data_IF_181929493416
#
_entry.id   IF_181929493416
#
_cell.length_a   1.000
_cell.length_b   1.000
_cell.length_c   1.000
_cell.angle_alpha   90.00
_cell.angle_beta   90.00
_cell.angle_gamma   90.00
#
_symmetry.space_group_name_H-M   'P 1'
#
loop_
_entity.id
_entity.type
_entity.pdbx_description
1 polymer ?
#
# COMPACT_ATOMS: atom_id res chain seq x y z
N UNK A 1 -21.82 -8.09 0.64
CA UNK A 1 -21.22 -8.64 0.98
C UNK A 1 -19.82 -7.45 1.16
N UNK A 2 -18.92 -7.40 2.83
CA UNK A 2 -18.07 -6.02 2.82
C UNK A 2 -17.13 -7.39 2.42
N UNK A 3 -16.07 -6.78 1.11
CA UNK A 3 -14.36 -7.82 0.93
C UNK A 3 -13.66 -6.71 2.54
N UNK A 4 -12.79 -7.74 2.76
CA UNK A 4 -12.32 -7.36 4.52
C UNK A 4 -10.92 -6.79 3.36
N UNK A 5 -11.23 -5.41 3.24
CA UNK A 5 -9.78 -4.99 2.73
C UNK A 5 -8.67 -4.83 3.81
N UNK A 6 -7.91 -5.51 3.80
CA UNK A 6 -6.77 -5.22 4.97
C UNK A 6 -6.01 -3.92 4.38
N UNK A 7 -5.80 -3.25 5.77
CA UNK A 7 -5.12 -1.51 5.92
C UNK A 7 -3.71 -2.01 6.08
N UNK A 8 -2.80 -1.55 4.86
CA UNK A 8 -1.27 -1.86 5.04
C UNK A 8 -0.67 -0.33 4.97
N UNK A 9 0.56 -0.30 6.02
CA UNK A 9 1.71 0.71 5.10
C UNK A 9 1.98 0.35 3.95
N UNK A 10 2.93 1.32 3.41
CA UNK A 10 3.62 0.70 1.72
C UNK A 10 4.40 1.74 1.74
N UNK A 11 5.33 1.54 1.02
CA UNK A 11 6.48 2.56 0.41
C UNK A 11 6.59 2.55 -1.47
N UNK A 12 5.76 3.90 -1.32
CA UNK A 12 6.27 3.90 -3.01
C UNK A 12 7.80 3.97 -3.56
N UNK A 13 8.06 3.02 -4.48
CA UNK A 13 9.25 2.92 -5.14
C UNK A 13 9.41 3.51 -6.26
N UNK A 14 8.03 4.05 -7.08
CA UNK A 14 8.24 4.84 -8.23
C UNK A 14 6.74 4.66 -8.89
N UNK A 15 6.85 6.08 -9.52
CA UNK A 15 5.17 6.72 -10.06
C UNK A 15 4.90 6.26 -11.54
N UNK A 16 4.23 5.52 -11.98
CA UNK A 16 4.11 5.04 -13.37
C UNK A 16 3.25 6.03 -13.71
N UNK A 17 2.25 6.72 -13.22
CA UNK A 17 1.08 7.55 -13.94
C UNK A 17 1.63 9.04 -13.86
N UNK A 18 2.47 9.30 -14.72
CA UNK A 18 3.01 11.04 -14.51
C UNK A 18 1.55 12.05 -14.82
N UNK A 19 0.84 11.48 -15.27
CA UNK A 19 -0.17 12.04 -15.71
C UNK A 19 -0.77 13.10 -14.61
N UNK A 20 -0.70 12.34 -13.78
CA UNK A 20 -1.87 12.84 -12.70
C UNK A 20 -0.82 14.28 -11.48
N UNK A 21 -1.50 15.27 -11.85
CA UNK A 21 -0.26 16.11 -11.71
C UNK A 21 -1.44 16.78 -10.22
N UNK A 22 -0.73 17.50 -9.21
CA UNK A 22 -1.42 17.36 -8.41
C UNK A 22 -1.53 16.75 -7.07
N UNK A 23 -1.18 15.68 -7.57
CA UNK A 23 -0.89 14.46 -6.17
C UNK A 23 -0.03 14.90 -5.17
N UNK A 24 -0.30 14.27 -4.10
CA UNK A 24 0.62 14.50 -2.63
C UNK A 24 1.28 12.79 -2.76
N UNK A 25 1.41 12.35 -3.40
CA UNK A 25 2.50 10.97 -3.56
C UNK A 25 3.72 11.16 -3.93
N UNK A 26 4.52 10.77 -3.24
CA UNK A 26 6.32 10.94 -3.46
C UNK A 26 6.51 9.39 -3.19
N UNK A 27 7.88 9.88 -4.61
CA UNK A 27 8.98 8.26 -4.28
C UNK A 27 9.37 8.54 -2.82
N UNK A 28 9.20 7.38 -1.94
CA UNK A 28 9.67 6.86 -1.15
C UNK A 28 9.12 7.55 0.34
N UNK A 29 7.87 7.83 0.00
CA UNK A 29 7.29 8.20 0.94
C UNK A 29 6.09 6.86 1.52
N UNK A 30 5.85 7.00 2.74
CA UNK A 30 5.18 5.75 3.26
C UNK A 30 3.29 6.50 3.69
N UNK A 31 2.57 5.83 3.08
CA UNK A 31 0.93 5.87 2.85
C UNK A 31 0.71 4.46 3.56
N UNK A 32 -0.71 4.51 3.82
CA UNK A 32 -1.74 3.64 4.34
C UNK A 32 -2.85 3.11 3.18
N UNK A 33 -3.04 2.42 2.73
CA UNK A 33 -4.25 1.63 1.31
C UNK A 33 -4.78 0.24 2.20
N UNK A 34 -5.32 0.12 0.66
CA UNK A 34 -6.28 -0.72 1.07
C UNK A 34 -5.87 -2.06 0.74
N UNK A 35 -5.08 -2.78 0.70
CA UNK A 35 -5.28 -4.52 0.26
C UNK A 35 -5.75 -4.69 -0.59
N UNK A 36 -5.62 -5.12 -1.83
CA UNK A 36 -6.31 -5.95 -2.98
C UNK A 36 -6.45 -7.83 -1.81
N UNK A 37 -7.58 -8.21 -1.98
CA UNK A 37 -7.66 -9.56 -1.56
C UNK A 37 -6.43 -10.68 -2.38
N UNK A 38 -6.28 -10.04 -3.58
CA UNK A 38 -5.23 -11.17 -4.13
C UNK A 38 -3.74 -10.86 -3.66
N UNK A 39 -3.46 -9.91 -2.88
CA UNK A 39 -2.49 -9.46 -2.21
C UNK A 39 -1.65 -8.61 -3.52
N UNK A 40 -1.73 -8.48 -4.32
CA UNK A 40 -1.09 -8.05 -5.32
C UNK A 40 -1.23 -6.35 -5.63
N UNK A 41 -2.06 -5.90 -5.30
CA UNK A 41 -2.15 -4.27 -5.83
C UNK A 41 -2.85 -3.44 -4.14
N UNK A 42 -2.64 -2.22 -4.10
CA UNK A 42 -3.09 -1.48 -3.03
C UNK A 42 -3.57 -0.60 -3.71
N UNK A 43 -4.85 -0.11 -3.14
CA UNK A 43 -5.81 1.33 -3.57
C UNK A 43 -5.30 2.52 -2.84
N UNK A 44 -5.11 3.64 -2.92
CA UNK A 44 -4.91 4.35 -2.32
C UNK A 44 -5.99 5.61 -2.48
N UNK A 45 -6.54 5.85 -1.65
CA UNK A 45 -7.57 7.82 -2.22
C UNK A 45 -7.22 8.76 -1.33
N UNK A 46 -7.08 10.03 -2.37
CA UNK A 46 -5.85 10.75 -1.65
C UNK A 46 -7.35 11.85 -1.55
N UNK A 47 -7.29 12.81 -0.34
CA UNK A 47 -7.73 13.76 -0.27
C UNK A 47 -8.03 14.52 -1.21
N UNK A 48 -7.73 14.86 -2.38
CA UNK A 48 -8.58 15.72 -3.43
C UNK A 48 -9.17 15.27 -4.80
N UNK A 49 -9.28 13.36 -4.19
CA UNK A 49 -10.22 12.83 -4.53
C UNK A 49 -9.63 12.01 -5.82
N UNK A 50 -8.30 11.98 -5.92
CA UNK A 50 -7.47 11.32 -6.95
C UNK A 50 -7.52 9.99 -6.00
N UNK A 51 -7.28 8.60 -7.12
CA UNK A 51 -7.20 7.54 -6.81
C UNK A 51 -5.88 6.75 -7.40
N UNK A 52 -5.35 6.22 -7.12
CA UNK A 52 -4.07 5.07 -7.23
C UNK A 52 -4.00 3.86 -6.71
N UNK A 53 -3.78 3.33 -7.86
CA UNK A 53 -3.29 1.94 -7.86
C UNK A 53 -1.91 1.92 -7.76
N UNK A 54 -0.96 1.01 -6.63
CA UNK A 54 -0.08 0.55 -6.47
C UNK A 54 0.32 -1.19 -6.87
N UNK A 55 1.15 -1.63 -7.43
CA UNK A 55 1.41 -2.95 -7.15
C UNK A 55 3.13 -2.84 -6.72
N UNK A 56 2.83 -4.21 -6.23
CA UNK A 56 3.59 -4.74 -4.86
C UNK A 56 4.98 -5.43 -5.37
N UNK A 57 5.71 -4.90 -5.18
CA UNK A 57 6.96 -5.20 -6.32
C UNK A 57 7.61 -4.55 -7.29
N UNK A 58 6.93 -3.41 -7.70
CA UNK A 58 6.52 -2.75 -9.10
C UNK A 58 6.98 -1.56 -8.39
N UNK A 59 5.96 -0.83 -8.29
CA UNK A 59 5.61 0.83 -7.73
C UNK A 59 5.56 0.72 -6.57
N UNK A 60 5.30 -0.03 -5.25
CA UNK A 60 5.64 0.07 -3.74
C UNK A 60 6.19 -1.38 -3.13
N UNK A 61 6.61 -1.27 -1.99
CA UNK A 61 6.56 -2.23 -0.77
C UNK A 61 5.65 -2.38 0.39
N UNK A 62 5.59 -3.11 0.61
CA UNK A 62 4.67 -3.51 2.27
C UNK A 62 5.64 -3.24 3.36
N UNK A 63 5.47 -2.20 3.98
CA UNK A 63 6.33 -1.61 5.02
C UNK A 63 6.40 -2.37 6.42
N UNK A 64 5.34 -2.57 6.90
CA UNK A 64 4.82 -3.63 7.71
C UNK A 64 3.93 -4.37 7.16
N UNK A 65 4.38 -5.67 6.87
CA UNK A 65 3.26 -6.82 7.10
C UNK A 65 3.62 -7.39 8.43
N UNK A 66 2.19 -6.93 9.79
CA UNK A 66 2.57 -7.31 10.37
C UNK A 66 2.62 -8.87 11.03
N UNK A 67 4.28 -9.12 10.91
CA UNK A 67 4.57 -10.24 11.32
C UNK A 67 3.84 -10.62 12.91
N UNK A 68 2.93 -11.28 12.74
CA UNK A 68 2.62 -12.05 14.24
C UNK A 68 3.46 -13.65 14.22
N UNK A 69 4.76 -12.76 14.33
CA UNK A 69 5.78 -13.72 14.71
C UNK A 69 6.03 -13.72 16.29
N UNK A 70 4.88 -14.63 16.69
CA UNK A 70 4.66 -14.79 17.68
C UNK A 70 5.72 -16.23 17.95
N UNK A 71 7.02 -16.04 17.11
CA UNK A 71 7.68 -16.94 18.06
C UNK A 71 8.11 -16.91 19.35
N UNK A 72 7.31 -17.28 20.43
CA UNK A 72 7.82 -17.35 21.71
C UNK A 72 7.43 -18.87 22.10
N UNK A 73 7.63 -20.47 21.07
CA UNK A 73 8.02 -21.47 22.03
C UNK A 73 9.51 -20.96 22.74
N UNK A 74 9.53 -20.76 24.12
CA UNK A 74 10.91 -20.85 24.41
C UNK A 74 10.48 -21.34 26.14
N UNK A 75 10.40 -22.70 25.61
CA UNK A 75 11.07 -23.72 27.28
C UNK A 75 9.99 -23.58 28.14
#
# INVERSE_FOLDING_TARGET
MVQNMQKVEFQIVQILDSRKSGSIIEVGAIYTGDLDPTGRCLWFSEPNGQEWVFYIGESCTIVNPSTNTERANDN
#
